data_IF_426912216685
#
_entry.id   IF_426912216685
#
_cell.length_a   1.000
_cell.length_b   1.000
_cell.length_c   1.000
_cell.angle_alpha   90.00
_cell.angle_beta   90.00
_cell.angle_gamma   90.00
#
_symmetry.space_group_name_H-M   'P 1'
#
loop_
_entity.id
_entity.type
_entity.pdbx_description
1 polymer ?
#
# COMPACT_ATOMS: atom_id res chain seq x y z
N UNK A 1 40.42 -56.21 74.15
CA UNK A 1 38.93 -56.63 73.00
C UNK A 1 37.94 -55.13 72.84
N UNK A 2 38.26 -54.65 71.89
CA UNK A 2 37.53 -53.32 71.03
C UNK A 2 37.30 -52.17 72.47
N UNK A 3 38.06 -51.52 71.76
CA UNK A 3 37.64 -49.93 71.64
C UNK A 3 36.52 -49.48 71.37
N UNK A 4 35.39 -48.15 71.61
CA UNK A 4 34.50 -47.36 70.84
C UNK A 4 33.99 -46.43 71.98
N UNK A 5 33.45 -45.43 71.54
CA UNK A 5 34.26 -44.38 70.44
C UNK A 5 33.96 -43.08 70.79
N UNK A 6 33.94 -41.56 70.42
CA UNK A 6 33.24 -40.89 71.15
C UNK A 6 32.26 -40.16 69.97
N UNK A 7 31.41 -39.56 69.21
CA UNK A 7 30.80 -39.00 68.64
C UNK A 7 30.00 -37.67 68.81
N UNK A 8 31.24 -36.60 68.53
CA UNK A 8 30.91 -35.56 68.26
C UNK A 8 29.35 -34.82 66.91
N UNK A 9 28.11 -34.60 67.49
CA UNK A 9 27.29 -34.33 66.82
C UNK A 9 27.63 -33.18 66.24
N UNK A 10 27.96 -33.48 64.31
CA UNK A 10 27.91 -32.05 63.86
C UNK A 10 26.60 -31.32 62.84
N UNK A 11 26.56 -30.53 63.26
CA UNK A 11 25.08 -29.71 62.60
C UNK A 11 25.59 -29.62 61.02
N UNK A 12 24.80 -30.24 60.25
CA UNK A 12 24.53 -30.05 58.92
C UNK A 12 23.06 -28.94 58.20
N UNK A 13 23.53 -27.55 57.80
CA UNK A 13 22.89 -26.84 57.15
C UNK A 13 22.39 -26.38 56.14
N UNK A 14 21.50 -27.60 55.19
CA UNK A 14 21.22 -27.55 53.87
C UNK A 14 20.73 -26.47 53.54
N UNK A 15 21.24 -25.92 52.93
CA UNK A 15 20.73 -24.87 51.82
C UNK A 15 20.11 -24.90 50.78
N UNK A 16 19.22 -25.09 50.19
CA UNK A 16 18.15 -25.28 49.14
C UNK A 16 18.43 -24.27 48.41
N UNK A 17 19.53 -24.08 47.60
CA UNK A 17 18.82 -23.13 46.17
C UNK A 17 18.57 -23.29 45.32
N UNK A 18 17.02 -22.80 45.55
CA UNK A 18 16.29 -22.61 44.67
C UNK A 18 16.67 -22.08 43.25
N UNK A 19 17.28 -22.74 42.32
CA UNK A 19 17.74 -22.47 41.09
C UNK A 19 16.63 -21.63 40.17
N UNK A 20 15.96 -20.62 39.83
CA UNK A 20 15.70 -20.14 39.30
C UNK A 20 15.45 -19.90 37.98
N UNK A 21 15.25 -21.30 36.85
CA UNK A 21 15.55 -21.47 35.89
C UNK A 21 15.41 -19.91 35.15
N UNK A 22 16.62 -18.77 34.74
CA UNK A 22 16.53 -18.34 33.68
C UNK A 22 15.69 -18.28 32.20
N UNK A 23 15.07 -17.79 31.48
CA UNK A 23 14.47 -18.37 30.17
C UNK A 23 16.09 -18.43 29.35
N UNK A 24 15.85 -19.60 28.65
CA UNK A 24 16.84 -19.45 27.79
C UNK A 24 17.07 -18.61 26.59
N UNK A 25 18.08 -17.81 27.12
CA UNK A 25 18.17 -16.27 26.32
C UNK A 25 18.29 -17.00 24.57
N UNK A 26 17.58 -17.34 23.86
CA UNK A 26 17.51 -17.70 22.23
C UNK A 26 18.78 -16.83 21.69
N UNK A 27 19.90 -17.58 21.52
CA UNK A 27 21.10 -17.11 20.68
C UNK A 27 20.81 -16.41 19.86
N UNK A 28 21.40 -14.82 20.21
CA UNK A 28 20.92 -14.15 19.25
C UNK A 28 21.86 -13.74 17.79
N UNK A 29 20.59 -13.83 16.79
CA UNK A 29 21.07 -14.50 15.34
C UNK A 29 22.21 -13.12 14.71
N UNK A 30 22.96 -13.68 14.15
CA UNK A 30 24.04 -11.88 13.48
C UNK A 30 22.85 -11.62 12.69
N UNK A 31 23.25 -10.50 12.32
CA UNK A 31 22.14 -9.96 11.30
C UNK A 31 22.46 -10.38 10.22
N UNK A 32 23.67 -10.83 9.53
CA UNK A 32 23.93 -11.65 8.39
C UNK A 32 23.22 -12.98 8.23
N UNK A 33 22.96 -13.48 9.16
CA UNK A 33 21.92 -14.12 9.02
C UNK A 33 20.48 -14.54 9.51
N UNK A 34 19.71 -13.26 9.23
CA UNK A 34 19.01 -12.63 9.71
C UNK A 34 18.33 -11.99 8.02
N UNK A 35 19.10 -11.46 7.41
CA UNK A 35 18.96 -10.82 6.44
C UNK A 35 18.85 -11.40 5.30
N UNK A 36 19.48 -12.68 5.10
CA UNK A 36 19.22 -13.99 4.13
C UNK A 36 18.07 -14.68 4.28
N UNK A 37 17.48 -14.54 5.66
CA UNK A 37 16.01 -14.93 6.04
C UNK A 37 15.42 -13.97 5.39
N UNK A 38 15.48 -12.62 6.43
CA UNK A 38 14.07 -11.73 5.63
C UNK A 38 14.34 -11.46 4.25
N UNK A 39 15.40 -11.42 3.29
CA UNK A 39 15.36 -11.03 1.73
C UNK A 39 13.80 -12.14 1.13
N UNK A 40 13.76 -13.23 2.08
CA UNK A 40 12.43 -13.92 1.06
C UNK A 40 11.24 -13.59 1.67
N UNK A 41 11.13 -13.34 2.91
CA UNK A 41 9.87 -12.81 3.19
C UNK A 41 9.39 -11.52 2.99
N UNK A 42 10.44 -10.76 2.59
CA UNK A 42 9.83 -8.78 2.13
C UNK A 42 9.36 -9.45 0.93
N UNK A 43 8.78 -8.08 0.60
CA UNK A 43 7.80 -7.95 -0.74
C UNK A 43 7.84 -6.81 -1.41
N UNK A 44 7.95 -6.47 -3.09
CA UNK A 44 7.54 -5.46 -3.39
C UNK A 44 6.13 -5.56 -3.85
N UNK A 45 5.15 -4.52 -3.07
CA UNK A 45 3.69 -4.80 -3.70
C UNK A 45 3.37 -3.23 -4.69
N UNK A 46 2.65 -3.71 -5.72
CA UNK A 46 2.78 -2.82 -6.52
C UNK A 46 1.01 -3.16 -6.75
N UNK A 47 0.02 -1.77 -6.54
CA UNK A 47 -1.61 -1.44 -6.34
C UNK A 47 -1.72 -1.31 -8.15
N UNK A 48 -2.44 -1.83 -8.50
CA UNK A 48 -2.87 -1.93 -9.87
C UNK A 48 -4.48 -1.23 -10.12
N UNK A 49 -4.79 -0.30 -10.80
CA UNK A 49 -5.99 0.33 -10.80
C UNK A 49 -6.87 -0.33 -12.34
N UNK A 50 -8.20 -1.06 -12.23
CA UNK A 50 -8.77 -0.87 -13.64
C UNK A 50 -9.89 -0.08 -13.49
N UNK A 51 -10.65 0.47 -14.55
CA UNK A 51 -11.85 0.88 -14.38
C UNK A 51 -12.51 0.77 -15.54
N UNK A 52 -13.63 0.51 -15.18
CA UNK A 52 -15.14 0.33 -15.84
C UNK A 52 -16.17 1.14 -16.16
N UNK A 53 -16.58 1.31 -16.79
CA UNK A 53 -17.84 2.46 -17.25
C UNK A 53 -19.36 1.32 -17.83
N UNK A 54 -19.92 1.28 -16.62
CA UNK A 54 -21.58 0.48 -16.94
C UNK A 54 -21.33 -0.91 -17.01
N UNK A 55 -20.15 -1.83 -16.58
CA UNK A 55 -19.70 -2.44 -16.71
C UNK A 55 -19.85 -2.98 -17.98
N UNK A 56 -19.53 -2.44 -19.28
CA UNK A 56 -19.61 -2.32 -20.27
C UNK A 56 -18.49 -1.80 -21.20
N UNK A 57 -17.71 -0.84 -20.82
CA UNK A 57 -16.45 0.09 -21.39
C UNK A 57 -15.29 -0.18 -20.12
N UNK A 58 -13.91 -0.28 -20.34
CA UNK A 58 -12.82 -0.20 -20.07
C UNK A 58 -12.37 1.30 -19.85
N UNK A 59 -11.78 1.75 -18.99
CA UNK A 59 -11.37 3.02 -19.07
C UNK A 59 -10.27 3.72 -18.73
N UNK A 60 -9.25 4.43 -19.72
CA UNK A 60 -8.09 4.84 -19.80
C UNK A 60 -7.69 5.69 -20.05
N UNK A 61 -6.90 6.46 -19.15
CA UNK A 61 -6.10 7.92 -19.16
C UNK A 61 -5.61 7.95 -20.72
N UNK A 62 -5.86 8.62 -21.47
CA UNK A 62 -5.26 8.64 -22.86
C UNK A 62 -4.72 10.33 -23.41
N UNK A 63 -5.25 11.21 -22.66
CA UNK A 63 -4.73 12.49 -23.25
C UNK A 63 -4.85 13.54 -21.60
N UNK A 64 -4.91 14.50 -21.80
CA UNK A 64 -4.98 15.77 -20.91
C UNK A 64 -5.57 16.95 -21.62
N UNK A 65 -7.05 17.18 -21.00
CA UNK A 65 -7.99 18.54 -21.95
C UNK A 65 -6.68 19.37 -22.04
N UNK A 66 -7.02 20.61 -23.65
CA UNK A 66 -5.84 21.18 -23.70
C UNK A 66 -5.95 22.56 -22.88
N UNK A 67 -7.16 23.31 -22.61
CA UNK A 67 -7.15 24.42 -21.70
C UNK A 67 -7.19 23.99 -20.38
N UNK A 68 -7.82 23.41 -19.37
CA UNK A 68 -7.75 22.69 -18.24
C UNK A 68 -6.94 22.33 -17.61
N UNK A 69 -6.24 21.04 -18.61
CA UNK A 69 -5.27 19.88 -18.38
C UNK A 69 -5.31 18.93 -17.41
N UNK A 70 -6.92 18.68 -17.16
CA UNK A 70 -7.19 17.71 -16.58
C UNK A 70 -7.86 16.22 -17.06
N UNK A 71 -7.31 15.22 -17.00
CA UNK A 71 -6.94 13.93 -17.36
C UNK A 71 -8.70 13.72 -18.40
N UNK A 72 -8.59 12.89 -19.50
CA UNK A 72 -9.18 12.70 -20.32
C UNK A 72 -9.21 10.58 -20.45
N UNK A 73 -10.25 10.40 -20.16
CA UNK A 73 -10.23 9.12 -20.47
C UNK A 73 -11.02 8.54 -21.57
N UNK A 74 -10.45 7.69 -22.10
CA UNK A 74 -11.30 6.52 -23.46
C UNK A 74 -11.63 5.65 -22.76
N UNK A 75 -12.55 4.90 -23.68
CA UNK A 75 -13.14 3.77 -23.68
C UNK A 75 -13.23 2.71 -24.37
N UNK A 76 -12.89 1.81 -23.96
CA UNK A 76 -12.44 0.57 -24.90
C UNK A 76 -13.53 -0.82 -24.44
N UNK A 77 -13.46 -1.77 -25.34
CA UNK A 77 -14.95 -2.76 -25.41
C UNK A 77 -14.19 -4.17 -24.58
N UNK A 78 -12.50 -4.01 -24.32
CA UNK A 78 -12.00 -5.00 -23.97
C UNK A 78 -10.56 -4.58 -23.05
N UNK A 79 -10.27 -5.70 -22.36
CA UNK A 79 -9.16 -4.99 -21.41
C UNK A 79 -8.05 -5.24 -21.52
N UNK A 80 -7.70 -4.99 -22.87
CA UNK A 80 -6.78 -5.13 -23.70
C UNK A 80 -4.58 -4.42 -23.01
N UNK A 81 -5.39 -3.35 -22.57
CA UNK A 81 -4.70 -2.43 -21.31
C UNK A 81 -4.20 -2.93 -19.44
N UNK A 82 -4.85 -4.34 -19.78
CA UNK A 82 -4.92 -4.69 -18.57
C UNK A 82 -4.80 -3.83 -17.28
N UNK A 83 -3.75 -4.00 -15.86
CA UNK A 83 -3.98 -3.22 -14.82
C UNK A 83 -3.04 -2.13 -15.27
N UNK A 84 -3.27 -1.00 -15.14
CA UNK A 84 -2.56 0.23 -14.65
C UNK A 84 -1.54 0.06 -13.40
N UNK A 85 -0.34 0.31 -13.38
CA UNK A 85 0.32 0.30 -11.75
C UNK A 85 0.08 1.74 -11.61
N UNK A 86 -0.75 1.78 -10.36
CA UNK A 86 -0.81 3.20 -9.54
C UNK A 86 0.42 3.28 -8.45
N UNK A 87 1.09 2.72 -8.11
CA UNK A 87 2.13 2.73 -6.86
C UNK A 87 3.19 2.13 -6.71
N UNK A 88 4.16 1.96 -5.83
CA UNK A 88 4.88 0.76 -5.51
C UNK A 88 4.98 0.58 -3.91
N UNK A 89 5.19 0.12 -3.07
CA UNK A 89 5.87 0.01 -1.50
C UNK A 89 6.48 -1.42 -1.40
N UNK A 90 6.13 -1.83 -0.07
CA UNK A 90 6.87 -2.67 0.36
C UNK A 90 5.67 -3.66 1.08
N UNK A 91 5.82 -4.67 1.52
CA UNK A 91 4.76 -5.61 1.75
C UNK A 91 5.47 -6.92 2.81
N UNK A 92 4.88 -7.84 3.80
CA UNK A 92 5.57 -8.94 4.08
C UNK A 92 4.38 -9.34 4.88
N UNK A 93 4.80 -10.81 4.77
CA UNK A 93 3.63 -11.57 5.34
C UNK A 93 3.78 -11.69 6.64
N UNK A 94 2.38 -12.05 7.45
CA UNK A 94 2.84 -12.11 9.02
C UNK A 94 1.99 -13.09 9.22
N UNK A 95 2.88 -13.29 10.79
CA UNK A 95 2.29 -14.88 11.69
C UNK A 95 1.05 -14.60 12.33
N UNK A 96 0.00 -15.73 11.90
CA UNK A 96 -1.65 -15.45 12.42
C UNK A 96 -1.76 -16.42 13.38
N UNK A 97 -3.04 -16.10 13.36
CA UNK A 97 -3.97 -17.43 14.41
C UNK A 97 -4.84 -18.18 13.60
N UNK A 98 -5.38 -17.23 12.10
CA UNK A 98 -5.89 -17.86 11.21
C UNK A 98 -5.25 -18.33 10.22
N UNK A 99 -5.46 -19.49 9.40
CA UNK A 99 -4.74 -20.38 8.46
C UNK A 99 -5.20 -20.51 7.10
N UNK A 100 -6.27 -19.54 6.85
CA UNK A 100 -7.14 -19.88 5.61
C UNK A 100 -6.39 -19.53 4.74
N UNK A 101 -5.73 -18.57 4.71
CA UNK A 101 -4.82 -17.94 3.42
C UNK A 101 -3.96 -17.09 4.03
N UNK A 102 -2.86 -16.56 3.74
CA UNK A 102 -1.47 -15.54 3.97
C UNK A 102 -2.31 -14.11 4.36
N UNK A 103 -1.93 -13.87 5.16
CA UNK A 103 -1.72 -11.82 5.61
C UNK A 103 -0.45 -11.29 5.24
N UNK A 104 -0.81 -10.19 4.59
CA UNK A 104 0.63 -9.54 4.65
C UNK A 104 0.34 -8.20 5.27
N UNK A 105 1.07 -7.34 5.91
CA UNK A 105 1.42 -6.37 6.18
C UNK A 105 1.75 -5.68 5.23
N UNK A 106 1.05 -3.75 4.69
CA UNK A 106 1.61 -2.93 4.31
C UNK A 106 1.14 -1.65 5.16
N UNK A 107 1.79 -0.08 4.29
CA UNK A 107 0.91 0.71 4.50
C UNK A 107 -0.83 1.37 3.62
N UNK A 108 -1.69 2.07 4.45
CA UNK A 108 -2.32 2.05 4.18
C UNK A 108 -2.37 3.50 2.81
N UNK A 109 -1.02 4.00 2.83
CA UNK A 109 -1.38 5.32 1.45
C UNK A 109 -0.82 4.10 0.16
N UNK A 110 -0.09 2.98 0.41
CA UNK A 110 0.17 2.11 -0.91
C UNK A 110 -1.12 1.27 -1.17
N UNK A 111 -2.00 1.03 0.01
CA UNK A 111 -2.95 0.18 -0.14
C UNK A 111 -4.37 1.20 -0.73
N UNK A 112 -4.67 1.73 0.04
CA UNK A 112 -6.03 2.63 0.03
C UNK A 112 -5.81 3.79 -1.13
N UNK A 113 -4.61 5.05 -0.66
CA UNK A 113 -5.02 5.93 -0.96
C UNK A 113 -4.52 6.29 -2.83
N UNK A 114 -3.51 5.68 -2.92
CA UNK A 114 -2.75 5.41 -3.92
C UNK A 114 -3.79 4.68 -5.29
N UNK A 115 -5.05 4.38 -5.40
CA UNK A 115 -6.25 3.97 -6.56
C UNK A 115 -7.05 5.49 -6.38
N UNK A 116 -7.90 5.24 -5.19
CA UNK A 116 -8.65 6.13 -4.99
C UNK A 116 -8.92 7.48 -5.59
N UNK A 117 -7.78 9.01 -5.56
CA UNK A 117 -8.19 10.10 -6.46
C UNK A 117 -8.22 9.84 -7.95
N UNK A 118 -7.64 9.06 -8.99
CA UNK A 118 -7.47 8.75 -9.99
C UNK A 118 -9.22 8.02 -10.31
N UNK A 119 -9.70 6.68 -9.63
CA UNK A 119 -10.93 6.36 -10.00
C UNK A 119 -12.06 7.40 -9.77
N UNK A 120 -11.76 8.60 -8.42
CA UNK A 120 -12.45 9.82 -8.45
C UNK A 120 -12.49 10.65 -9.22
N UNK A 121 -11.28 10.80 -10.20
CA UNK A 121 -11.29 11.56 -11.68
C UNK A 121 -11.94 11.20 -12.60
N UNK A 122 -12.08 10.13 -12.88
CA UNK A 122 -12.45 9.60 -13.47
C UNK A 122 -14.17 9.38 -13.47
N UNK A 123 -14.68 9.20 -12.54
CA UNK A 123 -16.17 9.76 -12.40
C UNK A 123 -16.45 10.62 -12.18
N UNK A 124 -15.43 11.88 -11.90
CA UNK A 124 -15.76 13.14 -12.64
C UNK A 124 -15.97 13.19 -14.22
N UNK A 125 -14.85 12.96 -15.03
CA UNK A 125 -15.24 13.29 -16.31
C UNK A 125 -16.03 12.58 -16.59
N UNK A 126 -16.81 11.43 -15.72
CA UNK A 126 -18.01 10.90 -16.88
C UNK A 126 -19.24 11.55 -16.33
N UNK A 127 -19.56 11.76 -14.93
CA UNK A 127 -20.10 12.45 -14.65
C UNK A 127 -20.58 13.81 -15.37
N UNK A 128 -19.68 14.49 -15.86
CA UNK A 128 -19.58 15.75 -16.39
C UNK A 128 -20.20 15.35 -18.05
N UNK A 129 -19.43 14.16 -18.90
CA UNK A 129 -19.75 13.76 -20.06
C UNK A 129 -21.50 13.45 -20.07
N UNK A 130 -21.96 13.26 -18.96
CA UNK A 130 -23.30 12.48 -18.73
C UNK A 130 -23.99 13.83 -18.77
N UNK A 131 -24.14 14.88 -18.03
CA UNK A 131 -24.43 16.15 -17.63
C UNK A 131 -23.94 16.74 -19.12
N UNK A 132 -23.33 16.88 -19.70
CA UNK A 132 -23.33 17.63 -21.09
C UNK A 132 -23.73 16.89 -22.04
N UNK A 133 -23.66 15.81 -22.23
CA UNK A 133 -24.69 15.10 -23.01
C UNK A 133 -26.44 15.62 -22.81
N UNK A 134 -27.15 15.40 -22.18
CA UNK A 134 -28.37 16.04 -21.46
C UNK A 134 -28.77 17.34 -21.92
N UNK A 135 -27.68 17.99 -21.94
CA UNK A 135 -27.86 19.58 -21.92
C UNK A 135 -27.19 20.05 -23.42
N UNK A 136 -26.76 18.64 -24.71
CA UNK A 136 -26.53 19.35 -25.79
C UNK A 136 -27.12 18.20 -26.38
N UNK A 137 -28.15 17.26 -26.38
CA UNK A 137 -28.82 16.06 -27.27
C UNK A 137 -29.47 17.02 -27.84
N UNK A 138 -30.65 18.24 -27.36
CA UNK A 138 -31.63 18.85 -28.38
C UNK A 138 -32.98 17.93 -28.64
N UNK A 139 -32.70 17.80 -29.50
CA UNK A 139 -34.03 16.53 -30.08
C UNK A 139 -33.29 14.69 -30.11
N UNK A 140 -32.39 14.80 -29.50
CA UNK A 140 -31.65 13.03 -29.28
C UNK A 140 -31.94 12.31 -28.14
N UNK A 141 -32.42 11.32 -27.69
CA UNK A 141 -32.24 11.03 -26.14
C UNK A 141 -30.68 11.18 -25.68
N UNK A 142 -30.76 11.32 -24.51
CA UNK A 142 -29.81 11.68 -24.07
C UNK A 142 -28.84 10.54 -24.20
N UNK A 143 -29.30 8.80 -24.15
CA UNK A 143 -27.82 8.24 -23.96
C UNK A 143 -27.50 7.84 -25.26
N UNK A 144 -28.32 8.36 -26.61
CA UNK A 144 -27.93 8.49 -27.78
C UNK A 144 -26.29 9.59 -27.61
N UNK A 145 -26.86 10.72 -27.31
CA UNK A 145 -26.08 11.71 -27.58
C UNK A 145 -24.52 11.16 -26.91
N UNK A 146 -24.67 10.34 -25.38
CA UNK A 146 -23.31 10.26 -24.24
C UNK A 146 -22.58 9.28 -25.41
N UNK A 147 -22.99 8.37 -26.11
CA UNK A 147 -22.62 7.57 -27.02
C UNK A 147 -22.09 8.06 -28.22
N UNK A 148 -22.35 9.15 -28.78
CA UNK A 148 -21.64 9.62 -29.56
C UNK A 148 -20.70 10.76 -28.64
N UNK A 149 -20.36 11.17 -28.13
CA UNK A 149 -19.52 12.08 -27.12
C UNK A 149 -18.03 11.02 -27.08
N UNK A 150 -18.30 10.02 -26.27
CA UNK A 150 -17.61 8.46 -26.05
C UNK A 150 -17.22 8.72 -27.69
N UNK A 151 -18.06 8.30 -28.47
CA UNK A 151 -16.81 8.16 -30.27
C UNK A 151 -16.04 9.30 -30.24
N UNK A 152 -16.59 10.34 -29.94
CA UNK A 152 -15.58 11.77 -30.19
C UNK A 152 -14.49 11.57 -28.74
N UNK A 153 -14.44 11.29 -27.82
CA UNK A 153 -13.63 11.50 -26.91
C UNK A 153 -12.45 10.37 -27.43
N UNK A 154 -12.97 9.06 -27.72
CA UNK A 154 -11.77 7.78 -28.96
C UNK A 154 -11.15 8.21 -29.02
N UNK A 155 -11.46 9.33 -30.01
CA UNK A 155 -10.67 9.88 -31.02
C UNK A 155 -9.08 10.50 -30.25
N UNK A 156 -9.07 10.59 -28.95
CA UNK A 156 -7.81 10.77 -28.56
C UNK A 156 -6.49 9.62 -28.47
N UNK A 157 -7.56 8.19 -28.60
CA UNK A 157 -6.43 7.08 -29.21
C UNK A 157 -6.16 6.99 -30.50
N UNK A 158 -6.67 7.65 -31.75
CA UNK A 158 -6.26 7.35 -32.59
C UNK A 158 -5.39 8.44 -33.55
N UNK A 159 -4.23 7.48 -34.15
CA UNK A 159 -2.88 8.12 -34.78
C UNK A 159 -3.57 9.00 -35.67
N UNK A 160 -2.62 10.20 -35.99
CA UNK A 160 -2.25 10.69 -37.07
C UNK A 160 -3.82 11.59 -37.28
N UNK A 161 -4.68 12.24 -36.02
CA UNK A 161 -5.94 12.82 -36.77
C UNK A 161 -6.04 13.66 -37.60
N UNK A 162 -6.65 14.00 -38.36
CA UNK A 162 -7.13 15.18 -39.09
C UNK A 162 -7.19 16.43 -38.00
N UNK A 163 -6.63 17.81 -38.78
CA UNK A 163 -6.57 18.59 -37.87
C UNK A 163 -8.52 19.43 -37.80
N UNK A 164 -9.19 19.32 -38.33
CA UNK A 164 -10.75 19.20 -38.29
C UNK A 164 -11.23 17.97 -37.11
N UNK A 165 -10.66 16.86 -36.77
CA UNK A 165 -11.10 15.72 -36.28
C UNK A 165 -10.51 16.41 -34.83
N UNK A 166 -9.10 16.98 -34.65
CA UNK A 166 -8.72 16.99 -33.56
C UNK A 166 -9.09 18.53 -32.93
N UNK A 167 -9.29 19.23 -33.44
CA UNK A 167 -10.62 20.45 -33.12
C UNK A 167 -11.36 19.93 -32.65
N UNK A 168 -12.20 18.93 -33.03
CA UNK A 168 -13.34 18.79 -32.78
C UNK A 168 -13.31 17.76 -31.24
N UNK A 169 -12.29 16.97 -30.95
CA UNK A 169 -11.99 16.22 -30.00
C UNK A 169 -11.73 17.10 -28.61
N UNK A 170 -10.80 18.26 -29.34
CA UNK A 170 -10.16 19.21 -28.41
C UNK A 170 -11.28 20.07 -27.55
N UNK A 171 -12.48 20.82 -28.35
CA UNK A 171 -13.06 21.36 -28.15
C UNK A 171 -14.50 20.80 -27.30
N UNK A 172 -14.70 18.97 -27.48
CA UNK A 172 -15.28 19.16 -26.83
C UNK A 172 -14.96 18.52 -25.37
N UNK A 173 -13.42 17.74 -25.37
CA UNK A 173 -13.53 17.73 -23.91
C UNK A 173 -13.58 18.69 -22.89
N UNK A 174 -12.89 20.27 -23.32
CA UNK A 174 -12.91 21.02 -22.96
C UNK A 174 -13.80 21.55 -22.49
N UNK A 175 -15.12 21.47 -22.88
CA UNK A 175 -16.57 21.38 -23.03
C UNK A 175 -17.14 20.62 -21.77
N UNK A 176 -16.86 19.22 -21.94
CA UNK A 176 -16.93 18.38 -21.02
C UNK A 176 -16.78 18.99 -19.36
N UNK A 177 -14.99 19.31 -19.27
CA UNK A 177 -14.27 19.94 -17.90
C UNK A 177 -14.98 21.20 -17.65
N UNK A 178 -15.10 21.91 -18.70
CA UNK A 178 -16.09 23.18 -18.39
C UNK A 178 -17.14 22.92 -18.17
N UNK A 179 -17.85 22.06 -18.24
CA UNK A 179 -19.34 21.60 -17.60
C UNK A 179 -19.32 20.94 -16.15
N UNK A 180 -18.03 20.08 -16.01
CA UNK A 180 -17.89 20.20 -14.48
C UNK A 180 -17.49 21.14 -13.83
N UNK A 181 -17.12 22.05 -14.10
CA UNK A 181 -16.35 23.44 -13.27
C UNK A 181 -17.40 23.94 -13.14
N UNK A 182 -18.26 24.44 -14.09
CA UNK A 182 -20.30 25.43 -14.27
C UNK A 182 -20.90 24.61 -13.08
N UNK A 183 -20.82 23.17 -13.59
CA UNK A 183 -22.49 22.50 -12.52
C UNK A 183 -22.11 21.33 -11.47
N UNK A 184 -20.85 20.49 -11.85
CA UNK A 184 -20.18 19.63 -10.70
C UNK A 184 -19.29 19.84 -9.48
N UNK A 185 -18.35 20.91 -10.02
CA UNK A 185 -17.44 21.19 -8.51
C UNK A 185 -17.69 21.40 -7.44
N UNK A 186 -17.01 21.13 -6.43
CA UNK A 186 -17.59 21.47 -4.67
C UNK A 186 -17.87 23.39 -5.25
N UNK A 187 -17.22 23.47 -5.62
CA UNK A 187 -17.98 25.28 -5.62
C UNK A 187 -19.47 25.50 -6.52
N UNK A 188 -19.41 24.66 -7.18
CA UNK A 188 -21.09 25.28 -8.16
C UNK A 188 -21.72 23.90 -7.66
N UNK A 189 -21.88 23.03 -6.58
CA UNK A 189 -22.49 22.22 -5.93
C UNK A 189 -21.71 21.46 -5.06
N UNK A 190 -21.53 22.80 -3.88
CA UNK A 190 -21.35 22.08 -2.32
C UNK A 190 -21.96 21.03 -1.63
N UNK A 191 -23.56 20.50 -2.23
CA UNK A 191 -23.48 19.25 -1.84
C UNK A 191 -23.68 17.94 -1.65
N UNK A 192 -22.70 18.04 -3.70
CA UNK A 192 -22.91 17.37 -4.60
C UNK A 192 -23.94 16.16 -4.84
N UNK A 193 -25.12 16.86 -4.76
CA UNK A 193 -26.53 16.16 -5.28
C UNK A 193 -26.44 16.03 -6.43
N UNK A 194 -25.98 17.19 -7.17
CA UNK A 194 -26.17 16.91 -8.63
C UNK A 194 -24.94 16.00 -9.34
N UNK A 195 -23.57 16.39 -8.88
CA UNK A 195 -22.42 15.33 -8.66
C UNK A 195 -23.43 14.12 -8.76
N UNK A 196 -23.47 13.75 -7.52
CA UNK A 196 -23.58 12.25 -7.13
C UNK A 196 -25.31 11.79 -8.10
N UNK A 197 -26.21 11.90 -8.41
CA UNK A 197 -26.50 11.98 -9.86
C UNK A 197 -26.42 11.37 -10.80
N UNK A 198 -25.25 12.30 -11.33
CA UNK A 198 -24.62 11.73 -12.79
C UNK A 198 -23.37 11.10 -12.36
N UNK A 199 -22.90 10.66 -11.40
CA UNK A 199 -21.81 10.11 -11.46
C UNK A 199 -22.37 8.52 -10.67
N UNK A 200 -23.61 8.42 -10.42
CA UNK A 200 -24.61 7.10 -10.47
C UNK A 200 -24.75 6.55 -11.72
N UNK A 201 -25.08 7.81 -12.50
CA UNK A 201 -25.38 7.88 -13.62
C UNK A 201 -24.65 7.07 -15.10
N UNK A 202 -23.24 8.05 -15.00
CA UNK A 202 -22.43 7.37 -15.47
C UNK A 202 -21.36 5.67 -14.66
N UNK A 203 -21.56 5.44 -13.50
CA UNK A 203 -21.48 4.28 -12.86
C UNK A 203 -19.67 3.74 -13.28
N UNK A 204 -18.94 4.36 -12.72
CA UNK A 204 -17.57 3.92 -13.06
C UNK A 204 -17.24 2.90 -11.64
N UNK A 205 -16.74 2.09 -11.99
CA UNK A 205 -16.41 0.63 -10.90
C UNK A 205 -14.83 0.74 -11.22
N UNK A 206 -14.45 1.20 -10.59
CA UNK A 206 -12.73 0.18 -9.81
C UNK A 206 -12.68 -0.33 -9.34
N UNK A 207 -11.52 -1.41 -10.26
CA UNK A 207 -11.35 -2.69 -9.88
C UNK A 207 -9.65 -2.81 -9.33
N UNK A 208 -9.19 -2.72 -8.28
CA UNK A 208 -8.48 -2.89 -7.86
C UNK A 208 -7.66 -4.09 -7.80
N UNK A 209 -6.34 -4.19 -8.27
CA UNK A 209 -5.46 -5.94 -7.76
C UNK A 209 -4.24 -5.43 -7.17
N UNK A 210 -4.10 -6.35 -5.91
CA UNK A 210 -2.33 -5.81 -5.61
C UNK A 210 -1.20 -6.75 -5.92
N UNK A 211 -0.85 -6.72 -6.35
CA UNK A 211 0.27 -7.84 -7.06
C UNK A 211 1.85 -7.46 -6.07
N UNK A 212 2.19 -8.61 -5.42
CA UNK A 212 3.45 -9.05 -4.46
C UNK A 212 4.48 -9.34 -5.45
N UNK A 213 5.38 -9.59 -5.50
CA UNK A 213 6.63 -9.63 -6.38
C UNK A 213 7.67 -9.87 -4.86
N UNK A 214 7.94 -11.45 -4.89
CA UNK A 214 9.34 -12.13 -4.60
C UNK A 214 9.99 -11.26 -4.58
N UNK A 215 11.16 -11.31 -3.89
CA UNK A 215 12.48 -10.65 -4.45
C UNK A 215 13.22 -12.69 -4.92
N UNK A 216 13.89 -11.90 -6.50
CA UNK A 216 14.38 -12.79 -7.18
C UNK A 216 14.34 -12.12 -8.81
N UNK A 217 14.55 -12.38 -10.18
CA UNK A 217 13.76 -11.99 -11.23
C UNK A 217 12.09 -11.79 -11.44
N UNK A 218 12.28 -10.60 -12.14
CA UNK A 218 10.51 -9.91 -12.54
C UNK A 218 10.06 -10.72 -13.42
N UNK A 219 10.86 -11.90 -13.76
CA UNK A 219 10.09 -13.29 -14.57
C UNK A 219 8.73 -14.01 -13.47
N UNK A 220 9.35 -13.96 -12.13
CA UNK A 220 8.61 -14.53 -11.29
C UNK A 220 7.11 -13.93 -11.23
N UNK A 221 6.48 -14.39 -11.37
CA UNK A 221 4.92 -14.34 -11.18
C UNK A 221 4.40 -13.68 -9.81
N UNK A 222 3.98 -12.60 -9.70
CA UNK A 222 3.33 -12.04 -8.54
C UNK A 222 1.94 -12.80 -8.11
N UNK A 223 2.39 -12.47 -6.51
CA UNK A 223 1.07 -13.00 -5.85
C UNK A 223 -0.18 -12.42 -6.07
N UNK A 224 -0.67 -12.38 -6.18
CA UNK A 224 -2.24 -11.62 -6.44
C UNK A 224 -3.20 -11.52 -4.97
N UNK A 225 -2.87 -10.60 -4.52
CA UNK A 225 -3.09 -10.24 -3.18
C UNK A 225 -4.78 -9.38 -3.35
N UNK A 226 -5.73 -8.69 -2.24
CA UNK A 226 -7.01 -8.48 -1.95
C UNK A 226 -6.79 -7.73 -1.07
N UNK A 227 -7.37 -6.51 -1.23
CA UNK A 227 -7.50 -5.44 0.23
C UNK A 227 -8.73 -7.09 1.25
N UNK A 228 -7.84 -6.87 2.33
CA UNK A 228 -8.53 -7.92 3.66
C UNK A 228 -9.35 -6.74 4.52
N UNK A 229 -8.53 -5.38 5.01
CA UNK A 229 -9.05 -5.05 5.81
C UNK A 229 -8.08 -3.36 5.82
N UNK A 230 -8.59 -2.81 6.40
CA UNK A 230 -7.45 -1.18 6.06
C UNK A 230 -7.95 -0.09 7.94
N UNK A 231 -6.86 0.57 8.33
CA UNK A 231 -7.26 1.13 9.47
C UNK A 231 -8.29 2.42 8.74
N UNK A 232 -9.33 2.25 9.72
CA UNK A 232 -10.72 3.65 9.62
C UNK A 232 -10.18 4.83 9.78
N UNK A 233 -10.78 5.95 10.09
CA UNK A 233 -11.04 7.44 9.78
C UNK A 233 -10.15 7.55 11.43
N UNK A 234 -8.84 8.28 11.91
CA UNK A 234 -8.20 8.07 13.47
C UNK A 234 -7.06 6.58 13.53
N UNK A 235 -7.52 5.73 12.97
CA UNK A 235 -6.81 4.95 13.03
C UNK A 235 -4.74 4.87 12.50
N UNK A 236 -4.43 3.19 12.59
CA UNK A 236 -3.18 3.47 12.49
C UNK A 236 -3.26 3.74 10.86
N UNK A 237 -2.19 3.54 9.92
CA UNK A 237 -1.81 4.24 8.85
C UNK A 237 -1.42 2.45 8.14
N UNK A 238 -2.27 1.23 8.33
CA UNK A 238 -1.82 0.41 8.33
C UNK A 238 -3.06 -0.07 6.79
N UNK A 239 -2.46 -1.47 6.33
CA UNK A 239 -3.46 -1.85 5.40
C UNK A 239 -3.01 -3.61 5.23
N UNK A 240 -3.89 -4.28 5.53
CA UNK A 240 -3.95 -5.92 5.41
C UNK A 240 -4.36 -6.43 4.27
N UNK A 241 -3.92 -7.27 3.63
CA UNK A 241 -3.88 -8.03 2.19
C UNK A 241 -4.04 -9.54 2.52
N UNK A 242 -4.55 -10.12 1.71
CA UNK A 242 -4.71 -11.68 1.60
C UNK A 242 -4.75 -12.02 0.56
N UNK A 243 -3.95 -13.35 0.46
CA UNK A 243 -3.99 -14.32 -1.14
C UNK A 243 -4.15 -15.63 -0.57
N UNK A 244 -4.97 -16.36 -1.25
CA UNK A 244 -4.98 -17.63 -1.36
C UNK A 244 -3.73 -18.29 -1.65
N UNK A 245 -3.69 -19.64 -1.22
CA UNK A 245 -2.97 -20.40 -1.77
C UNK A 245 -0.97 -20.62 -1.98
N UNK A 246 -0.93 -19.57 -1.58
CA UNK A 246 0.74 -19.27 -0.93
C UNK A 246 0.96 -19.25 0.37
N UNK A 247 2.12 -19.90 0.77
CA UNK A 247 2.34 -19.54 2.31
C UNK A 247 4.04 -19.49 2.53
N UNK A 248 4.07 -18.29 2.20
CA UNK A 248 5.91 -17.97 2.62
C UNK A 248 5.76 -18.31 4.66
N UNK A 249 7.47 -18.28 4.28
CA UNK A 249 7.37 -18.09 5.85
C UNK A 249 6.94 -16.65 6.13
N UNK A 250 6.24 -16.87 7.44
CA UNK A 250 5.64 -15.52 8.04
C UNK A 250 7.02 -14.70 9.26
N UNK A 251 6.90 -13.46 9.08
CA UNK A 251 7.14 -12.60 10.43
C UNK A 251 6.47 -12.41 11.38
N UNK A 252 6.85 -12.76 12.00
CA UNK A 252 6.51 -12.65 13.69
C UNK A 252 6.62 -10.71 14.41
N UNK A 253 5.47 -10.31 14.90
CA UNK A 253 5.92 -9.39 15.56
C UNK A 253 6.57 -9.66 17.01
N UNK A 254 6.88 -8.52 17.62
CA UNK A 254 7.38 -8.79 18.56
C UNK A 254 6.39 -8.63 19.56
N UNK A 255 6.83 -9.49 21.09
CA UNK A 255 5.96 -9.03 22.06
C UNK A 255 6.43 -8.20 22.88
N UNK A 256 7.78 -7.75 22.51
CA UNK A 256 8.46 -6.67 23.79
C UNK A 256 8.04 -5.66 23.08
N UNK A 257 7.69 -4.30 23.84
CA UNK A 257 8.01 -3.21 23.24
C UNK A 257 8.95 -2.30 22.86
N UNK A 258 9.33 -1.60 21.85
CA UNK A 258 10.55 -1.05 20.94
C UNK A 258 11.02 -0.26 22.41
N UNK A 259 12.12 0.08 22.11
CA UNK A 259 13.08 0.20 22.93
C UNK A 259 13.98 1.94 22.38
N UNK A 260 13.89 2.43 23.09
CA UNK A 260 14.39 3.93 22.44
C UNK A 260 16.35 3.58 22.70
N UNK A 261 17.56 3.56 21.43
CA UNK A 261 18.40 3.18 20.99
C UNK A 261 18.72 2.07 20.53
N UNK A 262 17.75 1.01 20.82
CA UNK A 262 17.39 -0.18 20.17
C UNK A 262 18.00 -0.54 18.68
N UNK A 263 19.08 -0.71 18.44
CA UNK A 263 19.36 -1.02 16.76
C UNK A 263 18.38 -2.24 16.18
N UNK A 264 18.02 -1.86 14.98
CA UNK A 264 16.87 -2.28 14.70
C UNK A 264 17.36 -1.80 12.24
N UNK A 265 16.55 -2.98 11.91
CA UNK A 265 17.21 -2.49 10.02
C UNK A 265 15.42 -2.55 9.66
N UNK A 266 15.59 -1.69 8.39
CA UNK A 266 14.30 -1.64 7.62
C UNK A 266 14.85 -2.13 6.73
N UNK A 267 13.49 -3.08 6.02
CA UNK A 267 13.64 -4.02 4.64
C UNK A 267 13.00 -3.75 3.50
N UNK A 268 12.73 -3.24 2.60
CA UNK A 268 11.94 -3.29 1.60
C UNK A 268 12.24 -2.60 0.15
N UNK A 269 12.04 -1.77 -0.44
CA UNK A 269 11.75 -1.44 -2.07
C UNK A 269 11.75 0.24 -1.94
N UNK A 270 12.97 0.63 -1.73
CA UNK A 270 13.11 2.43 -2.12
C UNK A 270 13.21 2.57 -3.29
N UNK A 271 12.57 3.60 -3.82
CA UNK A 271 12.54 3.86 -5.36
C UNK A 271 14.01 4.31 -5.40
N UNK A 272 14.78 4.64 -4.96
CA UNK A 272 16.06 5.49 -4.75
C UNK A 272 17.34 4.28 -5.16
N UNK A 273 16.48 2.98 -4.94
CA UNK A 273 17.83 1.89 -4.94
C UNK A 273 17.48 1.65 -6.96
N UNK A 274 16.25 1.65 -7.13
CA UNK A 274 16.27 1.31 -8.94
C UNK A 274 16.90 2.44 -9.56
N UNK A 275 17.08 3.63 -8.63
CA UNK A 275 18.06 4.64 -9.45
C UNK A 275 19.47 4.56 -9.49
N UNK A 276 19.74 3.70 -8.39
CA UNK A 276 21.52 3.16 -8.53
C UNK A 276 21.45 1.98 -9.54
N UNK A 277 20.70 1.35 -9.97
CA UNK A 277 20.64 0.10 -10.72
C UNK A 277 20.54 -0.09 -11.83
N UNK A 278 20.41 -0.17 -12.88
CA UNK A 278 20.15 -0.15 -14.18
C UNK A 278 19.80 -1.64 -14.49
N UNK A 279 19.90 -2.56 -14.05
CA UNK A 279 19.22 -3.62 -14.02
C UNK A 279 17.95 -4.09 -13.07
N UNK A 280 17.33 -2.56 -12.37
CA UNK A 280 16.67 -2.89 -11.57
C UNK A 280 15.15 -3.24 -12.13
N UNK A 281 14.72 -3.42 -13.26
CA UNK A 281 13.39 -3.66 -14.35
C UNK A 281 13.69 -4.98 -14.45
N UNK A 282 14.77 -6.12 -14.51
CA UNK A 282 14.53 -7.59 -14.22
C UNK A 282 14.85 -8.18 -13.15
N UNK A 283 14.73 -7.71 -11.98
CA UNK A 283 14.80 -7.88 -10.41
C UNK A 283 14.41 -7.20 -9.84
N UNK A 284 13.35 -8.20 -8.84
CA UNK A 284 13.04 -7.51 -6.90
C UNK A 284 14.03 -7.61 -6.34
N UNK A 285 14.87 -6.81 -5.78
CA UNK A 285 15.99 -6.58 -4.74
C UNK A 285 15.97 -6.09 -3.16
N UNK A 286 15.32 -6.57 -2.13
CA UNK A 286 15.45 -5.64 -1.38
C UNK A 286 16.34 -5.00 -0.93
N UNK A 287 16.25 -3.56 -0.72
CA UNK A 287 17.27 -2.54 0.33
C UNK A 287 17.23 -2.80 1.81
N UNK A 288 18.19 -2.94 2.58
CA UNK A 288 18.60 -3.16 4.18
C UNK A 288 18.63 -1.80 4.63
N UNK A 289 18.35 -1.08 5.35
CA UNK A 289 18.61 0.07 6.03
C UNK A 289 19.03 -0.32 7.10
N UNK A 290 20.09 0.41 8.03
CA UNK A 290 20.22 0.35 9.53
C UNK A 290 20.48 1.06 10.43
N UNK A 291 19.27 1.48 11.70
CA UNK A 291 19.36 2.49 12.40
C UNK A 291 19.30 1.55 13.44
N UNK A 292 18.06 3.19 14.74
CA UNK A 292 18.02 3.14 15.72
C UNK A 292 16.91 3.40 15.89
N UNK A 293 16.00 3.28 17.34
CA UNK A 293 14.76 3.43 17.55
C UNK A 293 15.36 4.82 18.60
N UNK A 294 14.89 6.11 17.89
CA UNK A 294 15.09 7.35 18.10
C UNK A 294 13.80 7.79 19.30
N UNK A 295 12.65 7.57 18.81
CA UNK A 295 11.84 7.98 20.24
C UNK A 295 10.94 6.70 20.22
N UNK A 296 9.79 6.47 21.31
CA UNK A 296 8.05 5.47 21.24
C UNK A 296 7.85 6.19 21.99
N UNK A 297 6.44 6.03 21.51
CA UNK A 297 4.82 6.63 21.41
C UNK A 297 4.25 5.29 21.78
N UNK A 298 2.55 5.44 22.05
CA UNK A 298 2.15 4.20 21.93
C UNK A 298 1.82 3.67 20.83
N UNK A 299 1.42 4.40 19.82
CA UNK A 299 0.97 3.92 18.26
C UNK A 299 2.23 4.12 17.41
N UNK A 300 3.41 4.77 17.65
CA UNK A 300 4.59 5.53 16.65
C UNK A 300 6.00 5.19 17.50
N UNK A 301 6.57 4.63 16.09
CA UNK A 301 8.33 3.94 16.94
C UNK A 301 8.82 5.34 15.53
N UNK A 302 9.40 6.12 16.18
CA UNK A 302 10.28 6.80 15.39
C UNK A 302 11.74 6.58 15.14
N UNK A 303 12.32 6.09 13.91
CA UNK A 303 13.85 5.29 13.63
C UNK A 303 14.63 5.82 12.89
N UNK A 304 15.85 6.07 13.20
CA UNK A 304 16.78 6.91 12.07
C UNK A 304 17.22 6.16 10.50
N UNK A 305 16.63 5.30 10.56
CA UNK A 305 17.03 4.12 9.31
C UNK A 305 17.09 5.19 8.54
N UNK A 306 17.73 5.21 7.17
CA UNK A 306 17.42 5.88 6.06
C UNK A 306 16.08 5.05 5.31
N UNK A 307 15.06 5.94 4.85
CA UNK A 307 13.55 5.36 4.50
C UNK A 307 13.50 6.24 3.58
N UNK A 308 12.68 6.20 1.93
CA UNK A 308 12.86 6.99 0.81
C UNK A 308 10.88 6.06 0.52
N UNK A 309 10.29 7.40 -0.54
CA UNK A 309 9.14 6.69 -1.40
C UNK A 309 9.70 5.19 -1.83
N UNK A 310 8.57 3.68 -1.30
CA UNK A 310 8.62 2.53 -1.68
C UNK A 310 9.15 1.83 -0.71
N UNK A 311 9.20 2.31 0.40
CA UNK A 311 9.59 2.15 1.82
C UNK A 311 8.53 2.02 3.08
N UNK A 312 7.04 2.64 2.28
CA UNK A 312 6.01 3.15 3.06
C UNK A 312 5.55 1.16 2.76
N UNK A 313 5.31 0.31 4.14
CA UNK A 313 5.00 -0.67 4.48
C UNK A 313 6.23 -1.70 4.73
N UNK A 314 7.34 -1.30 4.70
CA UNK A 314 8.83 -2.15 5.17
C UNK A 314 8.88 -2.36 6.72
N UNK A 315 9.01 -3.53 6.75
CA UNK A 315 9.47 -3.85 8.22
C UNK A 315 10.15 -3.80 9.06
N UNK A 316 10.08 -3.17 10.61
CA UNK A 316 11.09 -2.46 10.99
C UNK A 316 11.84 -3.76 11.49
N UNK A 317 12.81 -4.50 11.86
CA UNK A 317 13.26 -5.15 12.29
C UNK A 317 13.85 -5.38 13.65
N UNK A 318 13.85 -6.02 14.81
CA UNK A 318 14.93 -5.98 16.31
C UNK A 318 16.11 -6.97 15.47
N UNK A 319 16.80 -7.05 16.12
CA UNK A 319 18.24 -8.32 16.38
C UNK A 319 17.75 -9.78 16.13
N UNK A 320 16.47 -9.82 16.87
CA UNK A 320 16.07 -10.92 17.15
C UNK A 320 15.21 -11.50 16.00
N UNK A 321 15.07 -11.01 14.99
CA UNK A 321 14.32 -11.04 13.82
C UNK A 321 12.84 -10.81 14.03
N UNK A 322 12.08 -9.82 15.11
CA UNK A 322 11.08 -9.86 15.02
C UNK A 322 10.34 -8.81 14.58
N UNK A 323 9.57 -8.20 14.24
CA UNK A 323 8.78 -6.84 13.67
C UNK A 323 8.50 -6.15 14.64
N UNK A 324 8.99 -4.76 14.99
CA UNK A 324 8.56 -4.48 15.95
C UNK A 324 7.68 -2.89 15.67
N UNK A 325 7.75 -2.83 14.09
CA UNK A 325 6.88 -1.61 13.37
C UNK A 325 6.77 -2.04 11.93
N UNK A 326 6.06 -0.86 11.51
CA UNK A 326 6.03 -0.49 10.02
C UNK A 326 5.76 0.47 9.69
N UNK A 327 6.80 0.78 8.86
CA UNK A 327 7.08 2.12 7.53
C UNK A 327 6.11 2.67 7.33
N UNK A 328 5.41 3.91 7.78
CA UNK A 328 3.93 4.59 6.97
C UNK A 328 4.27 5.64 6.89
N UNK A 329 5.16 6.60 7.55
CA UNK A 329 5.31 7.94 7.59
C UNK A 329 7.00 8.49 7.43
N UNK A 330 7.23 9.70 7.08
CA UNK A 330 7.99 10.36 6.77
C UNK A 330 8.26 11.51 6.85
N UNK A 331 9.40 12.33 7.85
CA UNK A 331 9.40 13.42 8.22
C UNK A 331 9.26 14.36 7.27
N UNK A 332 8.67 15.68 6.96
CA UNK A 332 9.01 16.66 5.98
C UNK A 332 9.22 17.82 7.05
N UNK A 333 10.42 18.30 6.25
CA UNK A 333 10.69 20.22 6.13
C UNK A 333 9.55 20.85 6.23
N UNK A 334 9.41 21.87 7.07
CA UNK A 334 8.50 23.07 6.51
C UNK A 334 8.52 23.10 5.30
N UNK A 335 9.12 23.11 4.10
CA UNK A 335 9.15 23.23 2.33
C UNK A 335 8.41 21.82 1.94
N UNK A 336 8.31 20.76 2.71
CA UNK A 336 7.65 19.79 1.81
C UNK A 336 8.59 18.65 1.63
N UNK A 337 9.83 18.64 1.44
CA UNK A 337 11.13 18.17 1.26
C UNK A 337 11.33 17.31 2.45
N UNK A 338 11.50 15.47 2.16
CA UNK A 338 11.77 14.78 2.98
C UNK A 338 13.04 14.65 4.24
N UNK A 339 12.75 14.14 5.04
CA UNK A 339 14.22 13.95 5.91
C UNK A 339 14.31 12.76 6.22
N UNK A 340 15.44 11.93 5.51
CA UNK A 340 16.00 11.02 4.82
C UNK A 340 16.45 9.89 6.59
N UNK A 341 16.46 11.11 7.34
CA UNK A 341 17.08 10.20 8.81
C UNK A 341 15.83 10.55 9.89
N UNK A 342 14.50 10.56 9.81
CA UNK A 342 13.28 10.40 10.40
C UNK A 342 12.40 10.04 9.52
N UNK A 343 12.10 8.16 10.34
CA UNK A 343 10.78 8.00 9.63
C UNK A 343 9.92 7.79 11.26
N UNK A 344 8.48 7.97 10.44
CA UNK A 344 7.47 7.40 11.30
C UNK A 344 7.17 6.09 11.53
N UNK A 345 7.19 4.64 12.18
CA UNK A 345 6.61 3.99 11.60
C UNK A 345 5.34 3.29 13.01
N UNK A 346 4.56 2.46 12.38
CA UNK A 346 3.29 2.37 12.95
C UNK A 346 3.87 0.93 14.31
N UNK A 347 3.69 1.06 15.28
CA UNK A 347 4.17 -0.27 15.91
C UNK A 347 3.35 -1.35 16.21
N UNK A 348 3.93 -2.15 15.99
CA UNK A 348 3.27 -4.05 16.15
C UNK A 348 2.59 -3.86 16.68
N UNK A 349 1.84 -3.05 18.13
CA UNK A 349 0.60 -3.50 18.65
C UNK A 349 -0.44 -2.62 18.05
N UNK A 350 -0.28 -1.39 17.18
CA UNK A 350 -0.97 -0.51 16.92
C UNK A 350 -1.47 -1.31 15.00
N UNK A 351 -0.53 -2.17 14.98
CA UNK A 351 -1.24 -3.40 13.71
C UNK A 351 -2.04 -4.41 14.11
N UNK A 352 -1.83 -4.83 15.58
CA UNK A 352 -2.60 -5.56 15.92
C UNK A 352 -4.22 -5.27 15.92
N UNK A 353 -4.33 -4.42 16.72
CA UNK A 353 -5.61 -3.31 16.68
C UNK A 353 -6.64 -3.28 15.54
N UNK A 354 -5.66 -3.01 14.60
CA UNK A 354 -6.55 -2.91 13.03
C UNK A 354 -7.26 -4.42 13.21
N UNK A 355 -6.74 -5.39 13.39
CA UNK A 355 -7.22 -7.06 12.90
C UNK A 355 -7.31 -7.80 13.78
N UNK A 356 -7.53 -7.86 14.91
CA UNK A 356 -7.30 -8.23 16.37
C UNK A 356 -7.97 -9.69 16.78
N UNK A 357 -8.96 -10.16 15.37
CA UNK A 357 -9.12 -11.56 15.26
C UNK A 357 -7.76 -12.09 14.57
N UNK A 358 -6.73 -12.06 14.07
CA UNK A 358 -5.92 -12.39 12.47
C UNK A 358 -5.14 -12.86 14.32
N UNK A 359 -4.45 -12.72 15.68
CA UNK A 359 -3.79 -12.53 16.22
C UNK A 359 -3.96 -13.75 17.24
N UNK A 360 -5.61 -13.60 17.77
CA UNK A 360 -5.91 -14.84 18.55
C UNK A 360 -6.43 -13.55 20.05
N UNK A 361 -7.09 -14.09 20.99
CA UNK A 361 -7.23 -13.40 22.05
C UNK A 361 -6.37 -13.38 22.77
#
# INVERSE_FOLDING_TARGET
MKLCNSGKSLAILLTLTLGVACPASTAVETWEKLDKRLKGQVLNVRPGLKLRLRDQYWCYVSDLSPKYRFPVYCTLKDDARGFQIMGYGTAFPIKTAARDKTYYVTDKHVAGDTCGPVAAECARFFAATRLYAEQTAFLKDHEARFNELLQTINLSIKPGLAGGERAHYQNTVDAIWECYEKNLSLRADPSRARFLKYAQMARVNPIIGYFLHPAGPATIPAIEASLYKEGGEGDPDISILSAPGVHPMPLEFDLLPASEGQEIQVVGYPLASDQLDKDSEKYYAPTFTTGRVSRVTPNTVQVDAPVTSGSSGSPVVSIRGKVIAVVAQRAKTKSGAELTNFAGAISASAVKSVAPELFGK
#
